data_IF_644423205085
#
_entry.id   IF_644423205085
#
_cell.length_a   1.000
_cell.length_b   1.000
_cell.length_c   1.000
_cell.angle_alpha   90.00
_cell.angle_beta   90.00
_cell.angle_gamma   90.00
#
_symmetry.space_group_name_H-M   'P 1'
#
loop_
_entity.id
_entity.type
_entity.pdbx_description
1 polymer ?
#
# COMPACT_ATOMS: atom_id res chain seq x y z
N UNK A 1 -23.90 22.50 -5.08
CA UNK A 1 -24.06 21.34 -6.16
C UNK A 1 -23.62 19.84 -5.70
N UNK A 2 -23.99 18.95 -5.40
CA UNK A 2 -23.17 17.59 -5.17
C UNK A 2 -23.10 17.12 -6.90
N UNK A 3 -21.53 17.07 -7.30
CA UNK A 3 -21.00 16.31 -8.91
C UNK A 3 -21.85 14.95 -8.73
N UNK A 4 -22.35 14.93 -9.02
CA UNK A 4 -23.00 13.29 -9.33
C UNK A 4 -22.04 12.60 -9.90
N UNK A 5 -21.64 11.65 -10.07
CA UNK A 5 -20.65 10.54 -10.87
C UNK A 5 -21.19 9.85 -11.34
N UNK A 6 -20.49 10.09 -12.84
CA UNK A 6 -20.79 9.43 -14.07
C UNK A 6 -20.24 7.39 -13.83
N UNK A 7 -21.02 6.72 -13.31
CA UNK A 7 -20.97 5.55 -12.86
C UNK A 7 -20.53 4.48 -13.94
N UNK A 8 -20.74 4.99 -15.61
CA UNK A 8 -20.59 4.39 -16.78
C UNK A 8 -19.11 4.84 -16.76
N UNK A 9 -18.36 5.82 -16.02
CA UNK A 9 -17.11 5.84 -16.36
C UNK A 9 -15.76 5.97 -15.18
N UNK A 10 -15.94 4.97 -14.42
CA UNK A 10 -15.50 4.92 -13.32
C UNK A 10 -13.72 3.92 -14.00
N UNK A 11 -12.80 4.08 -13.27
CA UNK A 11 -11.58 3.84 -14.03
C UNK A 11 -11.54 2.50 -13.75
N UNK A 12 -10.36 1.66 -13.86
CA UNK A 12 -10.19 0.20 -13.37
C UNK A 12 -9.32 0.06 -12.65
N UNK A 13 -8.59 1.28 -12.69
CA UNK A 13 -7.43 1.58 -11.64
C UNK A 13 -7.49 2.94 -11.40
N UNK A 14 -6.92 2.66 -9.96
CA UNK A 14 -6.56 3.81 -9.48
C UNK A 14 -4.46 3.77 -8.50
N UNK A 15 -3.80 4.84 -8.48
CA UNK A 15 -2.53 4.42 -8.13
C UNK A 15 -2.70 6.04 -7.52
N UNK A 16 -2.78 5.86 -5.82
CA UNK A 16 -2.15 6.99 -4.86
C UNK A 16 -0.95 6.92 -4.38
N UNK A 17 0.09 8.30 -4.77
CA UNK A 17 1.31 8.56 -3.55
C UNK A 17 0.46 9.18 -2.34
N UNK A 18 1.05 7.98 -1.20
CA UNK A 18 1.02 8.42 -0.09
C UNK A 18 1.67 9.59 0.48
N UNK A 19 1.46 10.93 0.67
CA UNK A 19 2.34 11.78 0.87
C UNK A 19 1.84 13.11 2.14
N UNK A 20 2.54 13.38 3.19
CA UNK A 20 2.49 14.26 3.48
C UNK A 20 1.61 14.14 5.25
N UNK A 21 1.60 12.94 5.28
CA UNK A 21 1.05 12.22 6.46
C UNK A 21 2.01 12.63 7.84
N UNK A 22 3.10 12.53 7.53
CA UNK A 22 3.91 13.78 8.63
C UNK A 22 3.93 15.15 8.81
N UNK A 23 3.71 15.66 7.80
CA UNK A 23 3.15 17.17 8.02
C UNK A 23 2.07 17.27 8.73
N UNK A 24 0.99 16.39 8.13
CA UNK A 24 -0.33 16.63 8.55
C UNK A 24 -0.21 16.55 10.41
N UNK A 25 0.80 15.72 11.01
CA UNK A 25 0.61 15.56 12.24
C UNK A 25 1.10 16.62 12.69
N UNK A 26 2.80 17.15 12.09
CA UNK A 26 3.58 18.35 12.70
C UNK A 26 2.28 19.65 12.91
N UNK A 27 1.57 19.46 11.85
CA UNK A 27 0.45 20.93 11.87
C UNK A 27 -0.86 20.72 12.81
N UNK A 28 -0.63 19.56 13.52
CA UNK A 28 -1.48 19.66 14.78
C UNK A 28 -0.71 19.06 16.13
N UNK A 29 0.29 19.65 15.92
CA UNK A 29 1.54 19.54 17.09
C UNK A 29 1.48 17.48 17.59
N UNK A 30 1.40 16.90 16.63
CA UNK A 30 1.41 15.62 16.93
C UNK A 30 2.65 14.94 16.49
N UNK A 31 2.93 14.16 17.23
CA UNK A 31 4.19 13.11 16.50
C UNK A 31 3.77 12.28 15.31
N UNK A 32 5.06 12.13 14.04
CA UNK A 32 4.52 11.63 12.73
C UNK A 32 3.95 10.83 12.86
N UNK A 33 4.25 9.60 13.59
CA UNK A 33 3.75 8.43 13.97
C UNK A 33 2.39 8.73 13.68
N UNK A 34 1.48 9.30 14.75
CA UNK A 34 0.05 9.79 14.26
C UNK A 34 -0.39 10.12 12.59
N UNK A 35 0.12 10.89 12.25
CA UNK A 35 0.22 10.88 10.58
C UNK A 35 0.10 9.54 9.87
N UNK A 36 0.95 9.03 10.28
CA UNK A 36 0.92 7.58 9.60
C UNK A 36 -0.13 6.71 10.07
N UNK A 37 -0.45 6.66 11.41
CA UNK A 37 -1.42 5.83 11.73
C UNK A 37 -3.34 6.27 11.03
N UNK A 38 -3.73 7.75 10.81
CA UNK A 38 -4.22 8.65 10.57
C UNK A 38 -4.14 8.15 8.96
N UNK A 39 -3.26 7.87 8.23
CA UNK A 39 -2.98 7.42 7.18
C UNK A 39 -3.49 5.93 6.62
N UNK A 40 -3.02 5.46 7.39
CA UNK A 40 -3.65 3.99 7.68
C UNK A 40 -5.27 3.75 7.30
N UNK A 41 -5.99 4.92 8.87
CA UNK A 41 -7.85 4.93 8.37
C UNK A 41 -7.89 5.05 7.09
N UNK A 42 -7.03 6.46 6.86
CA UNK A 42 -7.55 6.87 5.15
C UNK A 42 -7.38 5.93 4.63
N UNK A 43 -6.29 4.89 4.16
CA UNK A 43 -6.39 3.89 3.35
C UNK A 43 -7.77 2.97 3.56
N UNK A 44 -8.51 2.15 4.83
CA UNK A 44 -9.20 1.37 4.70
C UNK A 44 -10.60 2.03 4.51
N UNK A 45 -10.78 3.95 4.34
CA UNK A 45 -11.85 4.75 3.77
C UNK A 45 -11.81 4.47 2.01
N UNK A 46 -10.68 4.47 1.90
CA UNK A 46 -10.24 5.00 0.45
C UNK A 46 -10.86 3.16 -0.34
N UNK A 47 -10.27 1.95 0.51
CA UNK A 47 -10.38 0.80 -0.14
C UNK A 47 -11.70 0.59 -0.17
N UNK A 48 -12.73 0.95 0.57
CA UNK A 48 -14.05 0.45 1.01
C UNK A 48 -14.76 1.22 -0.28
N UNK A 49 -14.15 2.78 -0.49
CA UNK A 49 -14.97 3.59 -1.27
C UNK A 49 -14.84 2.73 -2.91
N UNK A 50 -13.78 3.13 -3.22
CA UNK A 50 -13.02 2.49 -4.31
C UNK A 50 -14.03 1.05 -4.65
N UNK A 51 -13.64 0.04 -3.98
CA UNK A 51 -14.42 -1.11 -3.75
C UNK A 51 -16.09 -0.94 -4.93
N UNK A 52 -16.55 -0.21 -3.69
CA UNK A 52 -18.16 -0.08 -3.54
C UNK A 52 -18.66 0.61 -4.87
N UNK A 53 -17.58 1.50 -5.73
CA UNK A 53 -17.64 2.13 -7.12
C UNK A 53 -17.17 1.38 -8.47
N UNK A 54 -16.67 0.17 -8.03
CA UNK A 54 -16.66 -1.16 -8.75
C UNK A 54 -15.10 -0.60 -9.39
N UNK A 55 -14.18 0.00 -8.67
CA UNK A 55 -12.63 0.01 -9.34
C UNK A 55 -12.30 -1.38 -9.08
N UNK A 56 -11.54 -2.13 -9.79
CA UNK A 56 -10.86 -2.97 -9.69
C UNK A 56 -9.30 -3.11 -9.32
N UNK A 57 -8.68 -2.23 -9.26
CA UNK A 57 -7.06 -2.74 -8.82
C UNK A 57 -6.78 -0.96 -7.88
N UNK A 58 -6.40 -0.91 -7.01
CA UNK A 58 -6.45 -0.10 -6.00
C UNK A 58 -4.54 -0.16 -5.48
N UNK A 59 -3.60 1.25 -6.06
CA UNK A 59 -2.67 0.61 -6.24
C UNK A 59 -1.74 2.02 -5.01
N UNK A 60 -1.18 2.12 -4.00
CA UNK A 60 -0.96 2.35 -2.99
C UNK A 60 0.82 2.54 -2.79
N UNK A 61 1.52 3.61 -2.86
CA UNK A 61 2.42 4.06 -2.75
C UNK A 61 3.12 4.45 -1.75
N UNK A 62 3.59 3.21 -0.62
CA UNK A 62 3.47 3.32 1.43
C UNK A 62 4.91 3.79 1.62
N UNK A 63 5.81 2.61 0.99
CA UNK A 63 7.23 3.01 1.06
C UNK A 63 8.05 3.01 -0.08
N UNK A 64 8.70 3.64 -0.12
CA UNK A 64 10.02 3.82 -1.32
C UNK A 64 11.24 3.31 -0.76
N UNK A 65 12.29 3.10 -1.89
CA UNK A 65 13.68 2.57 -1.68
C UNK A 65 14.01 3.45 -1.06
N UNK A 66 13.85 4.93 -0.96
CA UNK A 66 14.68 6.26 -0.62
C UNK A 66 13.92 6.47 1.03
N UNK A 67 13.26 5.39 1.74
CA UNK A 67 12.78 5.79 2.77
C UNK A 67 13.17 4.81 3.66
N UNK A 68 14.33 4.10 2.86
CA UNK A 68 15.44 3.27 3.79
C UNK A 68 16.48 4.31 4.60
N UNK A 69 16.75 5.62 3.98
CA UNK A 69 17.36 6.34 5.06
C UNK A 69 16.98 6.98 6.39
N UNK A 70 15.82 6.74 6.76
CA UNK A 70 15.00 8.05 7.05
C UNK A 70 15.58 7.29 8.49
N UNK A 71 15.51 7.75 9.76
CA UNK A 71 15.81 7.51 10.88
C UNK A 71 15.74 5.64 11.10
N UNK A 72 15.79 5.05 12.12
CA UNK A 72 15.76 3.69 12.62
C UNK A 72 14.11 3.93 13.25
N UNK A 73 14.28 4.19 13.73
CA UNK A 73 13.06 4.50 14.71
C UNK A 73 11.82 4.58 13.99
N UNK A 74 11.80 5.52 12.93
CA UNK A 74 10.56 5.88 11.99
C UNK A 74 10.24 4.55 11.22
N UNK A 75 11.58 3.97 10.42
CA UNK A 75 11.36 2.95 9.97
C UNK A 75 10.79 1.46 10.39
N UNK A 76 11.13 1.26 12.02
CA UNK A 76 10.92 0.60 12.47
C UNK A 76 9.09 0.58 13.27
N UNK A 77 8.62 1.93 12.83
CA UNK A 77 7.41 2.04 12.93
C UNK A 77 6.15 1.96 12.17
N UNK A 78 7.22 2.41 10.94
CA UNK A 78 6.38 1.91 9.84
C UNK A 78 6.05 0.46 9.42
N UNK A 79 7.07 0.01 9.88
CA UNK A 79 6.98 -1.97 9.88
C UNK A 79 5.99 -2.46 10.36
N UNK A 80 6.06 -1.38 11.91
CA UNK A 80 4.71 -2.25 12.96
C UNK A 80 3.50 -1.42 12.35
N UNK A 81 3.66 -0.51 11.48
CA UNK A 81 2.45 -0.22 11.07
C UNK A 81 1.65 -1.14 9.69
N UNK A 82 2.67 -1.78 9.07
CA UNK A 82 2.69 -2.05 8.00
C UNK A 82 1.73 -3.62 8.38
N UNK A 83 2.66 -4.44 9.88
CA UNK A 83 1.99 -5.52 10.16
C UNK A 83 0.92 -5.02 10.52
N UNK A 84 0.92 -4.71 11.70
CA UNK A 84 -0.83 -4.42 12.38
C UNK A 84 -1.73 -4.27 10.66
N UNK A 85 -1.69 -3.31 10.00
CA UNK A 85 -2.66 -3.02 8.74
C UNK A 85 -2.77 -4.61 8.20
N UNK A 86 -1.89 -5.31 8.28
CA UNK A 86 -2.05 -6.76 7.35
C UNK A 86 -3.38 -7.90 8.06
N UNK A 87 -3.84 -7.57 9.47
CA UNK A 87 -4.61 -8.05 10.66
C UNK A 87 -5.39 -7.75 10.39
N UNK A 88 -5.83 -6.30 9.53
CA UNK A 88 -6.82 -5.58 9.83
C UNK A 88 -8.38 -6.58 8.95
N UNK A 89 -9.41 -6.47 9.50
CA UNK A 89 -10.64 -6.82 8.85
C UNK A 89 -10.86 -6.39 7.30
N UNK A 90 -10.20 -5.32 7.14
CA UNK A 90 -10.29 -4.55 5.53
C UNK A 90 -10.65 -5.23 4.56
N UNK A 91 -9.53 -6.58 4.19
CA UNK A 91 -9.54 -7.23 3.52
C UNK A 91 -10.81 -8.30 3.48
N UNK A 92 -11.22 -9.18 4.51
CA UNK A 92 -12.30 -9.92 4.50
C UNK A 92 -13.54 -9.09 4.33
N UNK A 93 -13.83 -8.09 5.05
CA UNK A 93 -14.95 -7.16 4.70
C UNK A 93 -15.48 -6.16 3.25
N UNK A 94 -14.08 -6.01 2.52
CA UNK A 94 -14.30 -5.52 1.33
C UNK A 94 -13.92 -6.54 0.54
N UNK A 95 -13.50 -7.60 0.45
CA UNK A 95 -13.87 -8.89 -0.26
C UNK A 95 -12.26 -8.23 -1.26
N UNK A 96 -11.40 -7.79 -0.59
CA UNK A 96 -10.05 -7.40 -0.98
C UNK A 96 -9.06 -8.18 -1.43
N UNK A 97 -8.28 -8.50 -2.41
CA UNK A 97 -7.57 -9.04 -2.14
C UNK A 97 -6.24 -8.52 -2.27
N UNK A 98 -4.69 -8.81 -1.53
CA UNK A 98 -3.45 -7.99 -1.54
C UNK A 98 -2.75 -8.78 -2.72
N UNK A 99 -2.10 -7.55 -3.26
CA UNK A 99 -0.98 -7.82 -3.69
C UNK A 99 0.26 -7.09 -3.54
N UNK A 100 1.76 -7.17 -3.32
CA UNK A 100 2.25 -6.66 -3.28
C UNK A 100 3.76 -6.39 -4.48
N UNK A 101 4.46 -4.90 -4.35
CA UNK A 101 5.27 -5.28 -5.27
C UNK A 101 6.61 -4.18 -4.90
N UNK A 102 8.06 -4.91 -5.17
CA UNK A 102 8.61 -3.95 -4.46
C UNK A 102 9.53 -4.72 -4.28
N UNK A 103 11.30 -4.50 -3.93
CA UNK A 103 11.60 -5.02 -2.80
C UNK A 103 11.97 -5.81 -2.06
N UNK A 104 11.11 -6.58 -1.46
CA UNK A 104 10.05 -7.39 -0.45
C UNK A 104 11.27 -8.48 -0.14
N UNK A 105 12.74 -8.43 -0.47
CA UNK A 105 13.45 -9.36 -0.03
C UNK A 105 14.48 -8.30 1.07
N UNK A 106 14.02 -6.72 1.10
CA UNK A 106 14.68 -6.14 2.13
C UNK A 106 14.16 -5.92 3.35
N UNK A 107 12.43 -6.54 3.47
CA UNK A 107 11.85 -6.24 4.87
C UNK A 107 12.28 -7.05 5.69
N UNK A 108 11.90 -6.52 6.31
CA UNK A 108 12.14 -7.64 7.99
C UNK A 108 11.73 -8.94 7.90
N UNK A 109 11.72 -10.14 7.96
CA UNK A 109 11.62 -11.59 7.81
C UNK A 109 9.93 -11.42 7.99
N UNK A 110 9.60 -11.11 9.80
CA UNK A 110 8.43 -11.31 9.77
C UNK A 110 7.15 -10.32 9.01
N UNK A 111 7.54 -9.07 8.57
CA UNK A 111 6.62 -8.34 7.86
C UNK A 111 6.68 -9.43 6.09
N UNK A 112 7.91 -10.47 5.58
CA UNK A 112 7.61 -10.91 4.74
C UNK A 112 6.83 -12.24 5.14
N UNK A 113 7.01 -12.79 5.80
CA UNK A 113 6.11 -13.58 6.57
C UNK A 113 4.33 -13.61 6.31
N UNK A 114 4.24 -12.30 7.24
CA UNK A 114 3.39 -11.65 6.91
C UNK A 114 2.09 -11.05 5.61
N UNK A 115 3.51 -10.58 5.37
CA UNK A 115 2.86 -10.34 3.31
C UNK A 115 2.22 -11.71 2.91
N UNK A 116 3.15 -12.74 2.73
CA UNK A 116 2.69 -13.87 1.92
C UNK A 116 1.31 -14.28 2.54
N UNK A 117 1.77 -14.42 4.08
CA UNK A 117 -0.14 -15.07 4.38
C UNK A 117 -1.12 -14.26 4.02
N UNK A 118 -0.93 -13.12 4.49
CA UNK A 118 -1.96 -12.31 3.66
C UNK A 118 -2.77 -12.61 1.91
N UNK A 119 -1.37 -12.02 1.26
CA UNK A 119 -1.44 -13.07 -0.12
C UNK A 119 -2.10 -14.13 0.14
N UNK A 120 -1.98 -14.96 0.46
CA UNK A 120 -2.48 -16.63 0.25
C UNK A 120 -3.92 -16.54 0.98
N UNK A 121 -3.99 -15.46 2.30
CA UNK A 121 -5.66 -16.17 2.95
C UNK A 121 -6.37 -14.73 1.73
N UNK A 122 -5.72 -14.24 1.05
CA UNK A 122 -6.92 -13.13 0.20
C UNK A 122 -6.91 -13.17 -0.80
N UNK A 123 -6.58 -14.47 -1.63
CA UNK A 123 -5.96 -14.95 -3.08
C UNK A 123 -7.59 -15.16 -3.93
N UNK A 124 -8.10 -15.40 -3.14
CA UNK A 124 -9.81 -15.70 -3.88
C UNK A 124 -10.86 -14.63 -3.54
N UNK A 125 -10.41 -13.39 -2.84
CA UNK A 125 -11.56 -12.05 -2.68
C UNK A 125 -11.06 -11.55 -4.07
N UNK A 126 -12.41 -11.07 -4.90
CA UNK A 126 -12.46 -10.63 -5.86
C UNK A 126 -13.01 -9.09 -6.26
N UNK A 127 -13.16 -8.89 -5.29
CA UNK A 127 -14.26 -7.06 -5.56
C UNK A 127 -13.05 -6.14 -5.93
N UNK A 128 -12.00 -6.03 -5.28
CA UNK A 128 -11.02 -4.96 -5.49
C UNK A 128 -9.73 -5.96 -5.39
N UNK A 129 -8.56 -5.41 -6.06
CA UNK A 129 -7.37 -6.18 -5.56
C UNK A 129 -6.60 -4.62 -5.08
N UNK A 130 -6.21 -4.74 -4.13
CA UNK A 130 -5.17 -3.74 -3.11
C UNK A 130 -4.07 -4.10 -3.41
N UNK A 131 -3.48 -3.31 -4.16
CA UNK A 131 -1.66 -3.42 -4.91
C UNK A 131 -1.17 -2.36 -4.12
N UNK A 132 0.17 -2.74 -2.66
CA UNK A 132 0.70 -2.38 -1.89
C UNK A 132 2.49 -2.25 -2.56
N UNK A 133 2.64 -1.20 -2.78
CA UNK A 133 4.25 -0.55 -3.30
C UNK A 133 4.77 -0.49 -2.02
N UNK A 134 5.84 -1.34 -1.74
CA UNK A 134 6.54 -1.49 -0.20
C UNK A 134 8.13 -1.88 -0.98
N UNK A 135 9.26 -1.03 -0.30
CA UNK A 135 11.07 -0.72 -0.80
C UNK A 135 10.44 -0.72 -2.50
N UNK A 136 10.00 0.01 -2.74
CA UNK A 136 9.64 -0.07 -4.64
C UNK A 136 10.08 1.28 -4.64
N UNK A 137 10.92 1.46 -6.09
CA UNK A 137 10.99 2.35 -6.84
C UNK A 137 10.64 2.00 -8.30
N UNK A 138 10.79 3.29 -9.10
CA UNK A 138 10.49 2.93 -10.76
C UNK A 138 11.75 2.52 -10.85
N UNK A 139 12.79 3.09 -10.62
CA UNK A 139 14.33 3.08 -10.91
C UNK A 139 14.69 1.69 -10.77
N UNK A 140 14.48 0.77 -9.29
CA UNK A 140 14.78 -0.45 -8.87
C UNK A 140 13.90 -1.13 -9.52
N UNK A 141 12.78 -0.95 -9.70
CA UNK A 141 12.07 -2.28 -11.33
C UNK A 141 12.18 -2.11 -12.42
N UNK A 142 12.64 -0.88 -12.92
CA UNK A 142 13.45 -1.23 -14.23
C UNK A 142 14.93 -1.68 -14.09
N UNK A 143 15.57 -1.53 -13.55
CA UNK A 143 16.76 -1.58 -13.68
C UNK A 143 16.54 -4.02 -13.25
N UNK A 144 15.79 -4.25 -12.13
CA UNK A 144 15.40 -5.39 -12.24
C UNK A 144 15.22 -6.14 -13.58
N UNK A 145 13.93 -5.69 -14.16
CA UNK A 145 13.53 -6.21 -15.50
C UNK A 145 14.57 -6.08 -16.20
N UNK A 146 15.52 -4.82 -15.72
CA UNK A 146 16.66 -4.85 -16.95
C UNK A 146 17.62 -6.00 -16.86
N UNK A 147 18.31 -6.91 -15.45
CA UNK A 147 19.00 -7.89 -15.09
C UNK A 147 18.46 -9.83 -15.37
N UNK A 148 16.79 -9.38 -15.23
CA UNK A 148 16.05 -10.66 -15.81
C UNK A 148 16.13 -10.95 -16.98
N UNK A 149 15.99 -9.86 -18.12
CA UNK A 149 16.06 -9.94 -19.48
C UNK A 149 17.62 -10.17 -19.61
N UNK A 150 18.42 -9.72 -19.19
CA UNK A 150 20.03 -10.27 -19.34
C UNK A 150 19.97 -11.62 -18.98
N UNK A 151 19.64 -12.31 -17.73
CA UNK A 151 19.94 -13.47 -17.52
C UNK A 151 19.17 -14.28 -18.51
N UNK A 152 17.97 -14.08 -19.26
CA UNK A 152 17.57 -15.30 -20.00
C UNK A 152 18.17 -15.26 -21.46
N UNK A 153 19.24 -14.34 -21.99
CA UNK A 153 20.33 -14.27 -22.83
C UNK A 153 21.17 -15.26 -23.06
#
# INVERSE_FOLDING_TARGET
MEKTLDMTRIPEHIAIIMDGNGRWAQKRNLPRTEGHKAGVETVRRITKACGELGVKYLTLYTFSTENWSRPSEEVSTLMGLVLSSLEDEIFMKNDARLQVIGDIERLPKEVQTALQQTINNTKNNKSITLVVALSYSSRWEITKRSEEHTSEL
#
